data_IF_727923603937
#
_entry.id   IF_727923603937
#
_cell.length_a   1.000
_cell.length_b   1.000
_cell.length_c   1.000
_cell.angle_alpha   90.00
_cell.angle_beta   90.00
_cell.angle_gamma   90.00
#
_symmetry.space_group_name_H-M   'P 1'
#
loop_
_entity.id
_entity.type
_entity.pdbx_description
1 polymer ?
#
# COMPACT_ATOMS: atom_id res chain seq x y z
N UNK A 1 -1.74 -3.08 -4.55
CA UNK A 1 -1.51 -3.12 -3.35
C UNK A 1 -0.54 -3.96 -3.08
N UNK A 2 0.42 -3.68 -2.93
CA UNK A 2 1.56 -3.92 -2.16
C UNK A 2 1.28 -5.18 -0.99
N UNK A 3 0.69 -6.52 -0.82
CA UNK A 3 0.97 -7.25 0.52
C UNK A 3 1.83 -7.76 0.69
N UNK A 4 2.32 -6.98 1.74
CA UNK A 4 3.63 -6.62 2.02
C UNK A 4 4.68 -7.97 2.58
N UNK A 5 4.66 -9.29 2.51
CA UNK A 5 6.01 -9.48 3.50
C UNK A 5 7.29 -9.49 2.30
N UNK A 6 7.66 -8.28 2.53
CA UNK A 6 8.53 -7.95 1.07
C UNK A 6 9.96 -7.87 1.67
N UNK A 7 10.95 -9.05 1.07
CA UNK A 7 12.56 -8.74 1.21
C UNK A 7 12.76 -7.67 0.29
N UNK A 8 14.11 -7.39 0.83
CA UNK A 8 14.43 -5.95 0.08
C UNK A 8 14.48 -5.97 -1.10
N UNK A 9 14.93 -7.17 -1.71
CA UNK A 9 15.13 -7.37 -3.55
C UNK A 9 14.03 -7.48 -3.48
N UNK A 10 12.73 -7.17 -3.90
CA UNK A 10 11.34 -7.56 -4.48
C UNK A 10 10.74 -5.87 -4.37
N UNK A 11 11.34 -4.93 -2.83
CA UNK A 11 10.81 -3.71 -2.51
C UNK A 11 11.96 -2.86 -3.79
N UNK A 12 12.93 -3.34 -4.19
CA UNK A 12 13.95 -1.85 -5.43
C UNK A 12 13.47 -2.75 -6.70
N UNK A 13 13.06 -3.62 -7.28
CA UNK A 13 12.48 -3.64 -8.44
C UNK A 13 11.07 -3.05 -8.94
N UNK A 14 10.38 -2.78 -7.67
CA UNK A 14 8.62 -2.57 -7.71
C UNK A 14 9.03 -1.08 -7.38
N UNK A 15 9.80 -0.60 -6.59
CA UNK A 15 9.80 0.82 -6.16
C UNK A 15 10.55 1.70 -6.79
N UNK A 16 11.85 1.43 -7.23
CA UNK A 16 12.30 2.40 -8.26
C UNK A 16 11.70 3.43 -9.52
N UNK A 17 10.72 2.88 -10.00
CA UNK A 17 10.18 3.45 -10.64
C UNK A 17 8.76 3.84 -10.28
N UNK A 18 8.35 3.12 -9.41
CA UNK A 18 6.54 4.05 -8.78
C UNK A 18 6.83 4.45 -7.25
N UNK A 19 7.98 4.59 -6.68
CA UNK A 19 8.15 5.48 -5.59
C UNK A 19 8.33 6.97 -6.08
N UNK A 20 9.46 7.56 -7.37
CA UNK A 20 9.54 8.63 -7.28
C UNK A 20 8.25 9.20 -7.79
N UNK A 21 7.10 8.50 -8.07
CA UNK A 21 5.95 9.38 -8.60
C UNK A 21 4.98 9.33 -7.15
N UNK A 22 5.27 8.85 -6.09
CA UNK A 22 4.19 8.93 -5.29
C UNK A 22 4.44 9.95 -4.45
N UNK A 23 3.33 10.78 -4.20
CA UNK A 23 3.24 11.77 -3.40
C UNK A 23 2.56 12.08 -1.93
N UNK A 24 1.79 10.76 -1.96
CA UNK A 24 0.73 10.44 -0.69
C UNK A 24 1.12 8.80 -0.81
N UNK A 25 0.79 8.39 0.88
CA UNK A 25 0.84 6.98 1.01
C UNK A 25 -0.04 6.93 2.04
N UNK A 26 -1.06 5.68 1.87
CA UNK A 26 -2.03 5.57 2.62
C UNK A 26 -1.81 3.94 3.41
N UNK A 27 -2.05 4.12 4.84
CA UNK A 27 -2.04 3.42 6.01
C UNK A 27 -2.67 2.82 6.65
N UNK A 28 -3.47 1.27 6.94
CA UNK A 28 -4.01 1.27 7.81
C UNK A 28 -3.44 1.25 8.90
N UNK A 29 -3.93 1.13 10.25
CA UNK A 29 -3.33 1.18 11.66
C UNK A 29 -2.13 -0.28 11.91
N UNK A 30 -2.71 -1.56 11.81
CA UNK A 30 -2.04 -2.03 11.95
C UNK A 30 -0.45 -2.07 11.13
N UNK A 31 -0.64 -1.80 10.15
CA UNK A 31 0.47 -1.77 9.33
C UNK A 31 1.14 -0.22 9.74
N UNK A 32 0.63 0.68 9.63
CA UNK A 32 1.43 2.07 10.23
C UNK A 32 2.22 1.54 11.68
N UNK A 33 1.38 0.90 12.67
CA UNK A 33 2.06 0.47 14.26
C UNK A 33 3.85 -0.24 13.60
N UNK A 34 2.99 -1.17 13.04
CA UNK A 34 4.49 -2.27 12.72
C UNK A 34 5.72 -1.20 11.70
N UNK A 35 5.49 -0.96 11.34
CA UNK A 35 6.41 0.02 10.46
C UNK A 35 6.70 1.18 10.90
N UNK A 36 5.73 2.03 11.81
CA UNK A 36 6.52 3.26 13.07
C UNK A 36 7.61 2.37 14.06
N UNK A 37 7.50 1.32 14.35
CA UNK A 37 8.89 0.96 15.50
C UNK A 37 10.00 0.32 14.50
N UNK A 38 9.89 0.06 12.99
CA UNK A 38 11.13 0.06 12.29
C UNK A 38 11.68 0.84 11.20
N UNK A 39 10.95 1.37 10.60
CA UNK A 39 11.28 2.78 9.49
C UNK A 39 11.83 3.81 10.16
N UNK A 40 11.48 4.79 11.22
CA UNK A 40 11.98 5.49 11.54
C UNK A 40 14.01 5.35 11.81
N UNK A 41 14.02 4.05 12.38
CA UNK A 41 15.45 3.75 12.88
C UNK A 41 16.06 2.83 11.97
N UNK A 42 15.21 2.28 10.68
CA UNK A 42 16.23 1.67 9.50
C UNK A 42 17.29 2.42 8.83
N UNK A 43 18.20 1.76 8.56
CA UNK A 43 19.54 2.91 8.17
C UNK A 43 19.13 3.60 6.85
N UNK A 44 19.77 4.99 7.09
CA UNK A 44 19.37 5.78 5.63
C UNK A 44 19.84 4.93 4.08
N UNK A 45 20.77 4.04 3.98
CA UNK A 45 20.99 3.04 2.94
C UNK A 45 19.99 2.67 2.47
N UNK A 46 19.15 2.33 3.23
CA UNK A 46 17.90 1.27 2.40
C UNK A 46 16.87 2.79 1.52
N UNK A 47 17.10 2.43 0.38
CA UNK A 47 16.56 3.29 -1.00
C UNK A 47 15.02 3.74 0.05
N UNK A 48 14.14 2.60 0.14
CA UNK A 48 12.97 2.36 0.10
C UNK A 48 12.58 3.14 1.95
N UNK A 49 13.66 2.89 3.12
CA UNK A 49 13.83 3.84 4.50
C UNK A 49 13.63 5.66 4.41
N UNK A 50 14.61 5.38 3.16
CA UNK A 50 14.39 6.76 2.88
C UNK A 50 13.20 7.23 1.96
N UNK A 51 12.68 6.75 1.39
CA UNK A 51 11.27 6.99 0.58
C UNK A 51 10.12 7.38 1.98
N UNK A 52 9.77 5.82 2.31
CA UNK A 52 8.98 6.08 3.25
C UNK A 52 8.69 7.05 4.56
N UNK A 53 9.93 7.52 4.98
CA UNK A 53 9.89 8.47 6.29
C UNK A 53 10.02 9.54 5.34
N UNK A 54 10.17 10.18 4.17
CA UNK A 54 9.55 11.42 3.56
C UNK A 54 8.26 11.33 3.26
N UNK A 55 7.73 10.59 2.80
CA UNK A 55 6.37 10.82 2.24
C UNK A 55 5.61 11.13 2.95
N UNK A 56 4.48 12.04 2.67
CA UNK A 56 3.35 12.28 4.17
C UNK A 56 2.68 10.88 3.90
N UNK A 57 2.48 10.99 4.94
CA UNK A 57 1.22 9.24 5.65
C UNK A 57 -0.10 9.44 5.89
N UNK A 58 -0.81 8.93 5.45
CA UNK A 58 -1.84 9.24 6.16
C UNK A 58 -2.92 7.85 6.51
N UNK A 59 -3.39 7.90 7.99
CA UNK A 59 -3.58 6.56 8.77
C UNK A 59 -5.13 6.67 8.90
N UNK A 60 -5.63 5.44 8.35
CA UNK A 60 -6.98 4.91 8.24
C UNK A 60 -6.93 4.62 9.96
N UNK A 61 -7.45 5.20 10.87
CA UNK A 61 -7.72 4.11 12.09
C UNK A 61 -9.00 5.02 12.55
N UNK A 62 -9.91 4.07 13.75
CA UNK A 62 -10.61 4.49 14.18
C UNK A 62 -10.20 4.34 15.80
N UNK A 63 -8.80 3.92 16.30
CA UNK A 63 -8.40 4.19 17.79
C UNK A 63 -7.68 4.44 18.20
N UNK A 64 -6.68 4.98 17.02
CA UNK A 64 -5.77 6.03 16.91
C UNK A 64 -6.00 7.53 16.99
N UNK A 65 -5.05 8.09 18.21
CA UNK A 65 -5.38 9.64 18.49
C UNK A 65 -4.51 10.36 17.69
N UNK A 66 -4.80 11.86 16.98
CA UNK A 66 -3.12 12.41 16.29
C UNK A 66 -2.33 12.67 17.36
N UNK A 67 -2.02 12.62 18.60
CA UNK A 67 -0.85 12.36 19.33
C UNK A 67 0.45 11.26 19.00
N UNK A 68 -0.38 10.54 18.49
CA UNK A 68 0.05 8.67 18.25
C UNK A 68 0.61 9.18 16.58
N UNK A 69 0.26 10.12 15.82
CA UNK A 69 1.33 10.45 14.85
C UNK A 69 2.72 10.71 15.22
N UNK A 70 3.06 11.52 15.91
CA UNK A 70 4.65 11.99 16.93
C UNK A 70 5.10 10.64 16.50
N UNK A 71 5.06 9.70 17.21
CA UNK A 71 6.14 8.31 16.81
C UNK A 71 6.73 7.88 15.35
N UNK A 72 5.79 8.63 14.18
CA UNK A 72 6.62 8.91 13.24
C UNK A 72 6.35 9.96 12.38
N UNK A 73 7.10 10.59 11.80
CA UNK A 73 7.52 11.80 11.08
C UNK A 73 6.34 12.01 9.84
N UNK A 74 6.54 13.05 9.56
CA UNK A 74 5.01 13.28 8.38
C UNK A 74 4.05 11.67 8.30
N UNK A 75 3.39 11.34 9.36
CA UNK A 75 2.27 10.96 9.43
C UNK A 75 1.52 11.60 10.30
N UNK A 76 -0.43 11.62 9.81
CA UNK A 76 -1.24 12.49 9.87
C UNK A 76 -2.83 11.31 10.31
N UNK A 77 -3.32 11.49 11.10
CA UNK A 77 -4.58 10.93 10.84
C UNK A 77 -5.83 10.75 9.97
N UNK A 78 -6.19 10.54 9.30
CA UNK A 78 -7.56 10.51 8.95
C UNK A 78 -8.68 10.85 9.29
N UNK A 79 -9.03 11.82 9.38
CA UNK A 79 -10.26 12.43 10.08
C UNK A 79 -11.44 12.08 8.99
N UNK A 80 -12.30 11.33 9.82
CA UNK A 80 -13.73 11.07 9.18
C UNK A 80 -14.03 9.46 8.18
N UNK A 81 -14.42 9.30 7.42
CA UNK A 81 -14.70 8.60 6.51
C UNK A 81 -13.32 8.37 5.55
N UNK A 82 -12.79 7.31 5.63
CA UNK A 82 -11.20 7.31 4.56
C UNK A 82 -11.91 7.10 3.02
N UNK A 83 -12.94 6.66 2.53
CA UNK A 83 -13.15 6.78 1.29
C UNK A 83 -13.24 8.04 0.68
N UNK A 84 -14.32 9.12 1.35
CA UNK A 84 -13.78 10.39 1.41
C UNK A 84 -12.98 11.18 1.26
N UNK A 85 -12.41 10.85 2.39
CA UNK A 85 -10.56 11.22 2.20
C UNK A 85 -10.31 11.03 1.07
N UNK A 86 -10.31 9.92 0.57
CA UNK A 86 -9.09 9.35 -0.95
C UNK A 86 -9.80 9.96 -2.00
N UNK A 87 -11.07 10.00 -1.93
CA UNK A 87 -11.62 10.87 -2.82
C UNK A 87 -11.60 12.11 -3.34
N UNK A 88 -11.48 12.70 -1.86
CA UNK A 88 -11.02 14.63 -1.76
C UNK A 88 -9.40 14.86 -2.56
N UNK A 89 -8.54 13.64 -1.68
CA UNK A 89 -6.91 13.91 -2.38
C UNK A 89 -7.13 13.50 -3.72
N UNK A 90 -7.79 12.19 -4.27
CA UNK A 90 -7.55 12.28 -5.82
C UNK A 90 -7.94 13.39 -6.43
N UNK A 91 -8.66 14.38 -6.15
CA UNK A 91 -9.78 15.43 -6.69
C UNK A 91 -8.32 16.53 -6.90
N UNK A 92 -7.26 15.98 -5.61
CA UNK A 92 -6.41 17.86 -6.26
C UNK A 92 -5.23 17.33 -7.05
N UNK A 93 -4.57 18.30 -7.80
CA UNK A 93 -3.21 17.88 -8.40
C UNK A 93 -1.85 17.14 -7.68
N UNK A 94 -1.77 16.19 -8.54
CA UNK A 94 -0.71 15.68 -7.35
C UNK A 94 -0.26 14.40 -8.67
N UNK A 95 0.82 13.70 -7.71
CA UNK A 95 1.17 12.58 -8.84
C UNK A 95 0.44 11.35 -7.90
N UNK A 96 1.21 10.00 -7.62
CA UNK A 96 0.63 9.16 -7.46
C UNK A 96 -0.22 8.45 -5.71
N UNK A 97 -1.02 8.32 -5.37
CA UNK A 97 -1.49 8.16 -3.75
C UNK A 97 -1.10 6.40 -3.95
N UNK A 98 -0.22 5.72 -2.82
CA UNK A 98 -0.48 5.03 -2.79
C UNK A 98 -0.89 3.81 -1.32
N UNK A 99 -1.35 2.81 -1.69
CA UNK A 99 -2.06 2.14 -0.29
C UNK A 99 -1.41 1.11 0.16
N UNK A 100 -0.93 1.25 0.93
CA UNK A 100 0.18 0.10 1.57
C UNK A 100 0.07 -0.35 3.06
N UNK A 101 0.86 -1.28 3.31
CA UNK A 101 0.65 -1.92 5.10
C UNK A 101 -0.87 -2.31 5.43
N UNK A 102 -1.94 -2.57 4.71
CA UNK A 102 -3.19 -2.76 4.79
C UNK A 102 -4.09 -3.78 4.41
N UNK A 103 -4.08 -4.81 4.43
CA UNK A 103 -5.07 -6.06 3.70
C UNK A 103 -6.35 -5.33 3.72
N UNK A 104 -7.43 -5.11 4.61
CA UNK A 104 -8.50 -4.81 4.78
C UNK A 104 -8.87 -3.24 4.12
N UNK A 105 -7.68 -2.38 4.80
CA UNK A 105 -7.73 -0.81 3.67
C UNK A 105 -7.80 -1.25 1.68
N UNK A 106 -7.20 -1.51 1.41
CA UNK A 106 -6.81 -2.22 -0.17
C UNK A 106 -8.07 -2.60 -0.38
N UNK A 107 -8.50 -3.67 0.38
CA UNK A 107 -9.93 -4.39 -0.06
C UNK A 107 -10.90 -3.53 -0.38
N UNK A 108 -10.85 -2.66 0.91
CA UNK A 108 -12.11 -1.30 1.05
C UNK A 108 -12.04 -0.44 -0.55
N UNK A 109 -11.08 0.26 -0.15
CA UNK A 109 -10.65 0.98 -1.61
C UNK A 109 -10.78 0.23 -2.84
N UNK A 110 -10.62 -0.62 -3.34
CA UNK A 110 -10.50 -1.84 -4.08
C UNK A 110 -12.23 -1.62 -4.76
N UNK A 111 -13.03 -2.03 -4.32
CA UNK A 111 -14.13 -2.65 -3.52
C UNK A 111 -15.19 -1.08 -3.99
N UNK A 112 -14.64 0.07 -3.18
CA UNK A 112 -14.92 0.99 -3.49
C UNK A 112 -14.97 2.17 -4.72
N UNK A 113 -14.03 1.25 -5.61
CA UNK A 113 -13.70 1.83 -6.91
C UNK A 113 -12.90 3.10 -6.97
N UNK A 114 -12.03 3.19 -5.75
CA UNK A 114 -11.14 4.44 -5.93
C UNK A 114 -9.80 3.74 -6.13
N UNK A 115 -9.24 2.55 -5.79
CA UNK A 115 -8.14 2.22 -6.96
C UNK A 115 -8.40 1.80 -8.30
N UNK A 116 -7.10 2.64 -9.07
CA UNK A 116 -6.79 2.80 -9.80
C UNK A 116 -6.33 1.24 -10.83
N UNK A 117 -5.23 1.38 -10.16
CA UNK A 117 -3.89 -0.09 -10.31
C UNK A 117 -3.82 -1.18 -9.09
N UNK A 118 -4.06 -1.81 -8.87
CA UNK A 118 -3.70 -3.34 -8.24
C UNK A 118 -2.50 -3.98 -8.18
N UNK A 119 -1.06 -3.61 -7.24
CA UNK A 119 -0.07 -4.67 -8.05
C UNK A 119 0.23 -5.62 -6.70
N UNK A 120 0.68 -7.05 -7.13
CA UNK A 120 0.65 -7.72 -6.29
C UNK A 120 1.76 -8.61 -6.56
N UNK A 121 2.34 -9.00 -5.60
CA UNK A 121 3.81 -9.54 -5.52
C UNK A 121 3.36 -11.38 -4.79
N UNK A 122 3.54 -11.79 -5.80
CA UNK A 122 3.06 -13.22 -5.66
C UNK A 122 4.57 -14.26 -5.36
N UNK A 123 4.59 -14.85 -4.09
CA UNK A 123 5.73 -15.80 -3.93
C UNK A 123 5.91 -16.53 -4.41
N UNK A 124 6.94 -18.19 -4.86
CA UNK A 124 6.79 -19.02 -5.01
C UNK A 124 6.61 -20.39 -3.89
N UNK A 125 5.71 -20.01 -2.92
CA UNK A 125 5.62 -20.77 -1.69
C UNK A 125 4.27 -20.74 -1.05
N UNK A 126 4.31 -22.03 -0.69
CA UNK A 126 2.78 -23.02 -0.09
C UNK A 126 2.85 -22.75 1.18
N UNK A 127 2.36 -21.38 1.81
CA UNK A 127 2.14 -21.15 2.92
C UNK A 127 1.24 -21.97 4.04
N UNK A 128 0.35 -22.66 3.44
CA UNK A 128 -0.88 -23.63 4.05
C UNK A 128 -2.18 -22.53 5.29
N UNK A 129 -1.35 -21.40 5.62
CA UNK A 129 -1.96 -20.51 6.55
C UNK A 129 -1.75 -18.93 6.43
N UNK A 130 -2.74 -18.06 6.48
CA UNK A 130 -2.82 -17.06 6.46
C UNK A 130 -3.30 -16.39 6.18
N UNK A 131 -3.80 -14.69 6.31
CA UNK A 131 -4.93 -13.81 6.08
C UNK A 131 -5.32 -14.20 4.18
N UNK A 132 -6.44 -13.87 3.95
CA UNK A 132 -6.45 -13.78 2.38
C UNK A 132 -6.65 -12.69 2.07
N UNK A 133 -6.44 -11.80 1.45
CA UNK A 133 -6.73 -10.63 0.98
C UNK A 133 -8.26 -10.28 0.38
N UNK A 134 -8.67 -11.34 -0.46
CA UNK A 134 -10.59 -11.15 -0.78
C UNK A 134 -10.27 -12.81 0.34
N UNK A 135 -11.94 -12.03 0.98
CA UNK A 135 -12.65 -13.29 1.85
C UNK A 135 -13.04 -13.42 1.06
N UNK A 136 -14.27 -14.98 2.14
CA UNK A 136 -15.50 -15.33 1.35
C UNK A 136 -16.35 -14.35 1.24
N UNK A 137 -17.27 -14.43 0.12
CA UNK A 137 -18.37 -13.13 -0.16
C UNK A 137 -17.90 -11.86 -0.51
N UNK A 138 -16.76 -11.68 -1.04
CA UNK A 138 -16.33 -10.94 -1.75
C UNK A 138 -16.95 -10.51 -3.45
N UNK A 139 -17.69 -9.73 -3.79
CA UNK A 139 -18.15 -9.25 -5.12
C UNK A 139 -17.16 -9.93 -5.89
N UNK A 140 -17.63 -10.38 -7.23
CA UNK A 140 -16.48 -11.28 -8.25
C UNK A 140 -16.61 -9.74 -9.25
N UNK A 141 -15.43 -9.31 -9.11
CA UNK A 141 -14.54 -7.93 -9.66
C UNK A 141 -13.86 -8.52 -10.74
N UNK A 142 -14.04 -8.13 -12.22
CA UNK A 142 -13.23 -8.89 -13.23
C UNK A 142 -11.98 -7.43 -13.27
N UNK A 143 -10.86 -7.72 -13.63
CA UNK A 143 -9.93 -7.16 -13.25
C UNK A 143 -8.71 -7.29 -15.00
N UNK A 144 -8.10 -6.03 -15.18
CA UNK A 144 -7.53 -6.25 -16.55
C UNK A 144 -5.93 -6.51 -16.26
N UNK A 145 -5.15 -7.59 -16.37
CA UNK A 145 -3.77 -7.05 -16.60
C UNK A 145 -3.11 -6.51 -17.35
N UNK A 146 -2.49 -5.44 -16.88
CA UNK A 146 -1.86 -4.08 -17.17
C UNK A 146 -0.18 -4.67 -17.60
N UNK A 147 0.28 -5.34 -16.27
CA UNK A 147 1.74 -5.48 -16.15
C UNK A 147 2.27 -6.90 -15.97
N UNK A 148 3.43 -7.70 -16.11
CA UNK A 148 3.81 -8.67 -15.61
C UNK A 148 5.20 -8.59 -15.22
N UNK A 149 6.30 -9.41 -14.32
CA UNK A 149 7.63 -8.73 -14.07
C UNK A 149 8.00 -10.50 -13.25
N UNK A 150 8.62 -11.08 -13.55
CA UNK A 150 9.77 -12.12 -12.77
C UNK A 150 10.63 -11.13 -11.79
N UNK A 151 11.08 -11.29 -10.68
CA UNK A 151 12.18 -11.43 -9.86
C UNK A 151 13.35 -12.04 -10.49
N UNK A 152 14.50 -11.54 -9.84
CA UNK A 152 15.61 -12.79 -9.92
C UNK A 152 15.28 -13.69 -8.76
N UNK A 153 14.51 -13.82 -8.07
CA UNK A 153 13.99 -14.43 -7.02
C UNK A 153 12.93 -15.49 -7.07
N UNK A 154 12.26 -15.38 -8.33
CA UNK A 154 11.25 -15.76 -9.13
C UNK A 154 10.14 -15.74 -8.12
N UNK A 155 10.12 -14.31 -8.01
CA UNK A 155 8.44 -13.86 -7.60
C UNK A 155 8.02 -13.44 -8.67
N UNK A 156 6.56 -13.37 -8.74
CA UNK A 156 5.64 -12.30 -9.83
C UNK A 156 5.12 -11.64 -9.16
N UNK A 157 5.49 -10.48 -10.02
CA UNK A 157 5.11 -8.85 -9.96
C UNK A 157 3.87 -8.66 -10.86
N UNK A 158 2.21 -8.58 -10.39
CA UNK A 158 1.51 -8.30 -11.42
C UNK A 158 0.51 -7.00 -11.20
N UNK A 159 0.37 -6.23 -12.19
CA UNK A 159 -0.27 -5.00 -11.56
C UNK A 159 -1.85 -4.94 -12.69
N UNK A 160 -2.35 -5.10 -12.06
CA UNK A 160 -3.82 -4.97 -12.59
C UNK A 160 -4.40 -3.52 -12.25
N UNK A 161 -5.70 -3.29 -13.46
CA UNK A 161 -6.33 -2.14 -13.50
C UNK A 161 -7.64 -2.49 -13.57
N UNK A 162 -8.34 -1.41 -13.61
CA UNK A 162 -9.97 -1.39 -13.91
C UNK A 162 -10.50 -1.99 -15.89
N UNK A 163 -10.83 -3.07 -15.45
CA UNK A 163 -11.40 -3.76 -17.33
C UNK A 163 -12.44 -2.28 -17.51
N UNK A 164 -11.87 -2.13 -19.10
CA UNK A 164 -13.31 -1.46 -19.72
C UNK A 164 -14.18 -2.46 -19.73
N UNK A 165 -15.55 -2.08 -19.64
CA UNK A 165 -16.27 -3.12 -20.23
C UNK A 165 -16.73 -2.85 -21.68
#
# INVERSE_FOLDING_TARGET
>A
VLGIGLSANVLGVLLGGVMAEVDDVILGRKGWREWAGYWPDAGQDMEFAGFINAVPKHVASRTLKPADMAAWQNSSLIEGDVETFVRDLKAKPGGTIAAMAGMSLVRQLLLAGLMDELTLVVHPVIAGKGRRLFEDGTPTTRLELKSNQQTSKGNMVLTYGKRAD
#
